data_IF_964472437234
#
_entry.id   IF_964472437234
#
_cell.length_a   1.000
_cell.length_b   1.000
_cell.length_c   1.000
_cell.angle_alpha   90.00
_cell.angle_beta   90.00
_cell.angle_gamma   90.00
#
_symmetry.space_group_name_H-M   'P 1'
#
loop_
_entity.id
_entity.type
_entity.pdbx_description
1 polymer ?
#
# COMPACT_ATOMS: atom_id res chain seq x y z
N UNK A 1 40.18 25.01 -15.03
CA UNK A 1 39.36 24.00 -14.43
C UNK A 1 38.85 22.73 -15.85
N UNK A 2 40.38 21.50 -15.09
CA UNK A 2 40.42 20.68 -16.09
C UNK A 2 39.11 20.24 -16.55
N UNK A 3 38.33 20.26 -17.61
CA UNK A 3 36.92 19.37 -17.81
C UNK A 3 38.29 17.85 -18.22
N UNK A 4 37.23 17.16 -17.56
CA UNK A 4 38.14 15.84 -18.32
C UNK A 4 37.32 15.37 -19.56
N UNK A 5 38.01 15.66 -20.45
CA UNK A 5 37.71 15.38 -21.87
C UNK A 5 38.10 13.76 -22.14
N UNK A 6 37.16 13.01 -22.02
CA UNK A 6 38.13 11.45 -22.14
C UNK A 6 38.26 11.56 -23.65
N UNK A 7 39.31 10.74 -24.21
CA UNK A 7 39.76 10.34 -25.81
C UNK A 7 38.34 9.71 -26.49
N UNK A 8 38.64 10.18 -27.82
CA UNK A 8 36.85 10.26 -28.36
C UNK A 8 37.05 8.10 -28.87
N UNK A 9 38.18 8.17 -28.56
CA UNK A 9 38.61 6.80 -28.64
C UNK A 9 37.49 5.94 -27.40
N UNK A 10 37.74 6.27 -26.41
CA UNK A 10 36.55 5.91 -25.26
C UNK A 10 35.69 5.81 -25.13
N UNK A 11 34.71 6.80 -25.98
CA UNK A 11 33.65 7.53 -26.26
C UNK A 11 32.28 6.06 -26.45
N UNK A 12 32.83 5.24 -27.66
CA UNK A 12 31.82 4.17 -27.81
C UNK A 12 31.84 2.89 -26.90
N UNK A 13 33.05 2.96 -25.86
CA UNK A 13 32.88 2.02 -24.99
C UNK A 13 32.15 2.26 -23.82
N UNK A 14 32.45 3.58 -23.09
CA UNK A 14 31.93 4.11 -22.19
C UNK A 14 30.58 4.23 -22.26
N UNK A 15 29.92 4.58 -23.90
CA UNK A 15 28.44 4.36 -24.36
C UNK A 15 27.89 3.25 -24.26
N UNK A 16 28.63 1.97 -24.73
CA UNK A 16 28.37 0.58 -24.44
C UNK A 16 28.17 -0.01 -22.73
N UNK A 17 29.00 0.40 -21.93
CA UNK A 17 28.82 0.09 -20.69
C UNK A 17 27.80 0.69 -19.67
N UNK A 18 27.71 1.93 -20.08
CA UNK A 18 26.55 3.05 -20.12
C UNK A 18 25.22 2.06 -20.44
N UNK A 19 24.51 1.82 -21.39
CA UNK A 19 23.71 1.05 -22.01
C UNK A 19 23.14 -0.25 -21.18
N UNK A 20 24.73 -0.81 -21.08
CA UNK A 20 24.92 -2.08 -19.89
C UNK A 20 24.06 -2.24 -18.83
N UNK A 21 24.81 -1.48 -18.00
CA UNK A 21 24.41 -0.88 -16.43
C UNK A 21 22.98 -0.22 -16.87
N UNK A 22 22.60 0.09 -17.63
CA UNK A 22 21.01 1.20 -17.48
C UNK A 22 20.08 -0.17 -17.67
N UNK A 23 20.28 -0.99 -18.62
CA UNK A 23 19.34 -2.11 -18.96
C UNK A 23 19.44 -2.71 -17.70
N UNK A 24 20.40 -3.14 -17.05
CA UNK A 24 20.66 -4.27 -16.05
C UNK A 24 20.18 -3.50 -14.22
N UNK A 25 19.75 -2.40 -14.74
CA UNK A 25 19.92 -1.34 -13.21
C UNK A 25 18.39 -1.92 -12.43
N UNK A 26 17.39 -2.36 -12.64
CA UNK A 26 16.28 -3.14 -12.01
C UNK A 26 16.57 -4.10 -11.41
N UNK A 27 17.57 -5.34 -12.02
CA UNK A 27 17.51 -6.21 -12.27
C UNK A 27 18.58 -6.28 -10.72
N UNK A 28 19.71 -5.35 -10.49
CA UNK A 28 20.36 -5.09 -9.06
C UNK A 28 19.68 -4.83 -8.53
N UNK A 29 19.04 -3.24 -8.49
CA UNK A 29 18.16 -2.40 -7.62
C UNK A 29 17.14 -3.74 -7.04
N UNK A 30 15.95 -3.99 -7.46
CA UNK A 30 14.76 -4.97 -7.16
C UNK A 30 15.49 -6.55 -6.72
N UNK A 31 16.80 -6.50 -7.77
CA UNK A 31 17.30 -7.95 -7.00
C UNK A 31 17.64 -8.03 -5.87
N UNK A 32 18.14 -7.35 -5.37
CA UNK A 32 18.83 -6.80 -3.79
C UNK A 32 17.43 -6.75 -2.51
N UNK A 33 16.24 -6.25 -3.25
CA UNK A 33 14.95 -6.37 -2.50
C UNK A 33 13.95 -7.86 -2.39
N UNK A 34 14.46 -8.52 -3.10
CA UNK A 34 13.54 -10.09 -3.64
C UNK A 34 14.39 -11.04 -2.66
N UNK A 35 15.64 -10.55 -3.01
CA UNK A 35 17.23 -11.32 -1.83
C UNK A 35 16.65 -11.24 -0.37
N UNK A 36 16.33 -9.95 0.09
CA UNK A 36 15.93 -9.67 0.98
C UNK A 36 14.89 -10.33 1.66
N UNK A 37 13.77 -10.14 0.78
CA UNK A 37 12.72 -10.48 1.24
C UNK A 37 12.74 -12.40 1.59
N UNK A 38 13.50 -12.89 0.11
CA UNK A 38 13.95 -14.11 0.74
C UNK A 38 14.58 -14.86 1.70
N UNK A 39 15.27 -13.95 2.46
CA UNK A 39 16.49 -14.08 3.82
C UNK A 39 15.47 -13.70 4.83
N UNK A 40 14.98 -12.63 5.00
CA UNK A 40 13.82 -12.31 6.22
C UNK A 40 12.26 -12.99 6.18
N UNK A 41 12.68 -13.65 5.09
CA UNK A 41 10.91 -14.41 5.23
C UNK A 41 9.99 -13.58 5.52
N UNK A 42 10.09 -12.14 5.02
CA UNK A 42 8.81 -11.00 5.32
C UNK A 42 8.76 -9.95 3.99
N UNK A 43 7.73 -9.94 3.71
CA UNK A 43 7.66 -8.75 2.90
C UNK A 43 6.56 -7.32 3.04
N UNK A 44 6.86 -7.12 4.45
CA UNK A 44 6.34 -5.87 5.47
C UNK A 44 6.91 -4.80 5.33
N UNK A 45 8.34 -4.59 4.80
CA UNK A 45 8.85 -3.31 4.09
C UNK A 45 8.52 -2.76 2.68
N UNK A 46 8.04 -3.45 2.08
CA UNK A 46 7.89 -3.85 0.60
C UNK A 46 6.20 -3.39 0.18
N UNK A 47 6.02 -2.42 -0.69
CA UNK A 47 4.70 -2.86 -1.17
C UNK A 47 4.35 -3.50 -2.62
N UNK A 48 4.01 -4.42 -2.46
CA UNK A 48 3.17 -5.06 -3.75
C UNK A 48 2.62 -4.33 -4.64
N UNK A 49 2.31 -2.83 -4.78
CA UNK A 49 1.63 -2.26 -5.53
C UNK A 49 2.44 -1.65 -6.63
N UNK A 50 4.24 -1.63 -5.98
CA UNK A 50 4.93 -1.15 -7.03
C UNK A 50 5.02 -2.45 -7.81
N UNK A 51 5.00 -3.62 -7.53
CA UNK A 51 5.47 -4.20 -8.55
C UNK A 51 4.08 -4.39 -9.56
N UNK A 52 2.88 -3.95 -9.41
CA UNK A 52 1.60 -3.48 -10.32
C UNK A 52 1.98 -1.97 -10.97
N UNK A 53 2.70 -1.20 -10.91
CA UNK A 53 3.01 0.12 -11.81
C UNK A 53 4.00 -0.28 -12.57
N UNK A 54 5.17 -1.11 -11.99
CA UNK A 54 6.04 -1.23 -13.20
C UNK A 54 5.63 -2.46 -13.99
N UNK A 55 4.93 -3.30 -14.05
CA UNK A 55 4.83 -4.47 -14.87
C UNK A 55 3.55 -3.70 -15.64
N UNK A 56 3.05 -2.98 -15.39
CA UNK A 56 2.18 -2.30 -16.14
C UNK A 56 2.44 -1.21 -16.85
N UNK A 57 3.25 -0.26 -16.79
CA UNK A 57 4.19 0.62 -16.87
C UNK A 57 4.98 0.34 -18.29
N UNK A 58 5.74 -0.85 -18.14
CA UNK A 58 6.81 -2.04 -18.48
C UNK A 58 6.27 -2.57 -19.67
N UNK A 59 5.00 -3.03 -19.33
CA UNK A 59 4.26 -3.53 -20.90
C UNK A 59 3.74 -2.24 -21.90
N UNK A 60 3.13 -1.48 -21.29
CA UNK A 60 2.69 -0.42 -22.42
C UNK A 60 3.64 0.51 -22.88
N UNK A 61 5.60 0.56 -22.74
CA UNK A 61 6.36 0.71 -23.27
C UNK A 61 6.57 -0.41 -24.32
N UNK A 62 6.49 -1.32 -24.48
CA UNK A 62 6.78 -2.55 -25.53
C UNK A 62 5.63 -2.58 -26.53
N UNK A 63 4.40 -1.81 -25.57
CA UNK A 63 3.56 -1.45 -27.03
C UNK A 63 3.62 -0.58 -27.63
N UNK A 64 4.21 0.70 -27.04
CA UNK A 64 5.24 1.99 -27.43
C UNK A 64 5.80 1.76 -28.83
N UNK A 65 7.25 0.92 -28.26
CA UNK A 65 7.88 0.46 -29.21
C UNK A 65 7.55 0.05 -30.39
N UNK A 66 6.43 -0.56 -30.55
CA UNK A 66 5.98 -1.25 -31.94
C UNK A 66 5.65 0.05 -32.86
N UNK A 67 5.07 1.14 -32.33
CA UNK A 67 4.58 1.89 -32.96
C UNK A 67 5.73 2.94 -33.80
N UNK A 68 6.28 3.36 -31.97
CA UNK A 68 7.49 4.43 -32.50
C UNK A 68 8.68 3.84 -31.75
N UNK A 69 9.58 2.95 -32.56
CA UNK A 69 11.03 2.36 -32.21
C UNK A 69 11.91 3.63 -31.24
N UNK A 70 12.44 3.12 -29.95
CA UNK A 70 13.42 4.50 -29.02
C UNK A 70 14.34 3.07 -28.94
N UNK A 71 15.22 3.78 -28.03
CA UNK A 71 16.77 3.44 -28.21
C UNK A 71 16.29 2.17 -27.40
N UNK A 72 16.97 0.74 -27.72
CA UNK A 72 17.20 -0.66 -27.66
C UNK A 72 17.69 -1.20 -25.94
N UNK A 73 18.40 -0.18 -25.99
CA UNK A 73 18.74 -0.15 -24.49
C UNK A 73 17.39 -0.13 -23.23
N UNK A 74 16.60 0.83 -24.08
CA UNK A 74 15.48 0.86 -22.63
C UNK A 74 14.88 -0.16 -23.10
N UNK A 75 14.52 -0.69 -23.92
CA UNK A 75 13.79 -2.09 -24.24
C UNK A 75 13.74 -2.87 -23.90
N UNK A 76 15.65 -2.92 -23.60
CA UNK A 76 15.67 -4.21 -22.88
C UNK A 76 15.94 -4.16 -21.65
N UNK A 77 15.71 -2.77 -20.93
CA UNK A 77 15.30 -2.61 -19.95
C UNK A 77 13.96 -3.09 -19.06
N UNK A 78 13.07 -2.89 -20.04
CA UNK A 78 11.39 -3.26 -20.26
C UNK A 78 11.41 -4.74 -19.46
N UNK A 79 11.96 -5.72 -20.75
CA UNK A 79 12.25 -6.93 -20.53
C UNK A 79 12.54 -7.31 -18.97
N UNK A 80 13.89 -7.22 -18.39
CA UNK A 80 14.21 -7.17 -17.19
C UNK A 80 13.64 -6.69 -16.64
N UNK A 81 12.88 -5.47 -16.66
CA UNK A 81 12.04 -4.97 -15.68
C UNK A 81 11.07 -5.86 -15.41
N UNK A 82 10.33 -6.16 -16.54
CA UNK A 82 8.87 -7.45 -16.56
C UNK A 82 9.29 -8.24 -15.39
N UNK A 83 10.66 -8.72 -15.71
CA UNK A 83 11.67 -10.06 -15.46
C UNK A 83 11.55 -10.49 -13.86
N UNK A 84 12.36 -9.22 -13.46
CA UNK A 84 12.41 -9.22 -12.21
C UNK A 84 10.55 -8.64 -11.12
N UNK A 85 10.21 -8.35 -11.99
CA UNK A 85 9.00 -7.92 -10.82
C UNK A 85 7.79 -8.85 -10.72
N UNK A 86 8.02 -10.10 -11.79
CA UNK A 86 6.93 -11.18 -11.59
C UNK A 86 7.71 -11.87 -11.01
N UNK A 87 8.80 -12.22 -10.51
CA UNK A 87 9.85 -12.87 -9.76
C UNK A 87 9.76 -12.18 -8.29
N UNK A 88 9.73 -10.82 -8.30
CA UNK A 88 9.66 -9.85 -6.82
C UNK A 88 8.12 -10.14 -6.08
N UNK A 89 6.65 -10.15 -7.29
CA UNK A 89 5.73 -10.46 -7.00
C UNK A 89 5.36 -11.43 -6.23
N UNK A 90 5.74 -12.81 -7.17
CA UNK A 90 5.72 -14.30 -6.61
C UNK A 90 6.32 -14.29 -5.19
N UNK A 91 7.26 -13.87 -4.74
CA UNK A 91 8.06 -14.31 -3.67
C UNK A 91 7.40 -13.45 -2.50
N UNK A 92 7.39 -11.55 -2.69
CA UNK A 92 6.13 -10.61 -2.24
C UNK A 92 5.06 -11.58 -1.39
N UNK A 93 3.86 -12.22 -2.50
CA UNK A 93 2.61 -12.99 -2.12
C UNK A 93 3.46 -14.34 -1.21
N UNK A 94 4.46 -14.79 -1.34
CA UNK A 94 4.71 -16.16 -0.87
C UNK A 94 5.04 -15.46 0.68
N UNK A 95 5.50 -14.61 1.30
CA UNK A 95 5.94 -13.92 2.41
C UNK A 95 5.01 -13.12 2.65
N UNK A 96 3.72 -12.99 2.87
CA UNK A 96 2.97 -11.77 2.95
C UNK A 96 2.48 -12.42 4.31
N UNK A 97 2.26 -11.53 5.32
CA UNK A 97 1.84 -11.99 6.52
C UNK A 97 -0.15 -11.71 6.28
N UNK A 98 -0.46 -12.75 6.36
CA UNK A 98 -2.06 -13.05 6.52
C UNK A 98 -3.41 -11.81 7.42
N UNK A 99 -2.66 -11.66 8.19
CA UNK A 99 -3.14 -11.01 9.63
C UNK A 99 -3.09 -10.12 9.53
N UNK A 100 -2.01 -9.29 8.63
CA UNK A 100 -1.93 -7.82 8.77
C UNK A 100 -3.20 -7.70 7.15
N UNK A 101 -3.29 -8.04 6.39
CA UNK A 101 -4.21 -8.04 5.32
C UNK A 101 -6.16 -7.87 5.61
N UNK A 102 -5.85 -8.68 6.82
CA UNK A 102 -7.05 -8.73 7.33
C UNK A 102 -7.46 -7.48 8.04
N UNK A 103 -6.65 -7.01 8.89
CA UNK A 103 -6.79 -6.05 9.56
C UNK A 103 -6.96 -4.59 9.29
N UNK A 104 -5.93 -4.35 7.93
CA UNK A 104 -5.75 -3.05 7.37
C UNK A 104 -6.99 -2.83 6.10
N UNK A 105 -7.91 -3.36 6.18
CA UNK A 105 -9.06 -3.13 5.06
C UNK A 105 -9.87 -2.16 5.97
N UNK A 106 -10.06 -1.10 6.04
CA UNK A 106 -11.11 -0.49 5.78
C UNK A 106 -12.17 -0.20 5.01
N UNK A 107 -13.34 0.14 4.91
CA UNK A 107 -14.38 -0.40 4.36
C UNK A 107 -15.76 1.15 4.51
N UNK A 108 -14.98 2.31 3.58
CA UNK A 108 -15.14 3.27 3.21
C UNK A 108 -16.12 3.05 2.05
N UNK A 109 -17.55 2.85 2.10
CA UNK A 109 -18.27 2.96 1.00
C UNK A 109 -18.40 3.83 0.31
N UNK A 110 -17.86 3.72 -1.24
CA UNK A 110 -17.82 4.62 -2.23
C UNK A 110 -19.27 5.56 -2.66
N UNK A 111 -20.32 5.16 -2.35
CA UNK A 111 -22.13 5.62 -2.60
C UNK A 111 -21.91 6.83 -1.30
N UNK A 112 -21.52 6.16 -0.11
CA UNK A 112 -21.62 6.99 0.51
C UNK A 112 -21.04 8.68 0.69
N UNK A 113 -19.48 8.29 0.28
CA UNK A 113 -19.11 10.08 -0.50
C UNK A 113 -19.12 10.58 -1.83
N UNK A 114 -19.70 9.33 -2.65
CA UNK A 114 -20.70 10.11 -3.81
C UNK A 114 -21.52 10.90 -3.50
N UNK A 115 -22.77 10.36 -2.92
CA UNK A 115 -23.51 10.76 -2.03
C UNK A 115 -23.33 12.53 -1.71
N UNK A 116 -21.66 11.97 -0.02
CA UNK A 116 -21.71 13.62 0.13
C UNK A 116 -20.81 14.36 -0.19
N UNK A 117 -20.07 14.43 -1.81
CA UNK A 117 -19.94 15.15 -2.54
C UNK A 117 -20.77 15.90 -3.38
N UNK A 118 -21.52 14.78 -4.29
CA UNK A 118 -22.58 15.54 -4.96
C UNK A 118 -23.88 16.34 -4.12
N UNK A 119 -24.27 15.77 -3.01
CA UNK A 119 -24.64 16.54 -2.01
C UNK A 119 -24.08 18.44 -1.90
N UNK A 120 -22.84 18.52 -1.32
CA UNK A 120 -21.85 19.08 -1.09
C UNK A 120 -21.78 20.16 -2.57
N UNK A 121 -22.19 19.82 -3.22
CA UNK A 121 -21.62 20.35 -4.94
C UNK A 121 -23.08 21.16 -5.29
N UNK A 122 -24.53 20.01 -5.06
CA UNK A 122 -25.41 20.64 -4.94
C UNK A 122 -26.01 22.03 -4.17
N UNK A 123 -26.23 21.71 -2.76
CA UNK A 123 -26.10 22.62 -1.72
C UNK A 123 -25.70 24.16 -1.85
N UNK A 124 -24.56 24.41 -2.38
CA UNK A 124 -23.58 25.42 -2.60
C UNK A 124 -23.98 26.15 -3.96
N UNK A 125 -25.43 25.85 -4.75
CA UNK A 125 -25.77 26.64 -5.90
C UNK A 125 -26.96 27.13 -5.42
N UNK A 126 -27.28 27.21 -4.22
CA UNK A 126 -28.34 27.82 -3.49
C UNK A 126 -28.41 29.53 -2.73
N UNK A 127 -27.37 29.62 -2.83
CA UNK A 127 -26.47 31.19 -2.84
C UNK A 127 -26.11 32.28 -3.58
N UNK A 128 -27.28 32.45 -4.36
CA UNK A 128 -27.10 33.46 -5.64
C UNK A 128 -27.84 34.52 -5.28
N UNK A 129 -27.78 35.84 -4.51
CA UNK A 129 -28.58 36.57 -3.85
C UNK A 129 -28.90 37.75 -5.40
N UNK A 130 -30.04 38.02 -5.27
CA UNK A 130 -30.71 38.15 -6.76
C UNK A 130 -30.55 39.57 -7.33
N UNK A 131 -29.61 40.31 -6.51
CA UNK A 131 -29.16 42.01 -6.65
C UNK A 131 -27.46 41.55 -7.11
N UNK A 132 -27.41 41.88 -8.45
CA UNK A 132 -25.99 42.14 -8.71
C UNK A 132 -25.59 42.45 -9.97
N UNK A 133 -25.12 43.55 -10.57
CA UNK A 133 -24.96 44.05 -12.02
C UNK A 133 -24.42 42.92 -13.07
N UNK A 134 -24.70 42.79 -14.42
CA UNK A 134 -24.22 42.12 -15.17
C UNK A 134 -22.72 41.20 -15.50
N UNK A 135 -21.84 42.67 -15.47
CA UNK A 135 -20.86 41.92 -14.93
C UNK A 135 -19.95 41.38 -14.10
N UNK A 136 -20.69 41.56 -12.62
CA UNK A 136 -20.68 40.96 -11.35
C UNK A 136 -21.21 39.60 -11.24
N UNK A 137 -22.23 39.22 -12.26
CA UNK A 137 -22.81 38.40 -12.19
C UNK A 137 -21.97 37.43 -13.07
N UNK A 138 -21.03 37.54 -14.04
CA UNK A 138 -20.31 37.09 -14.62
C UNK A 138 -18.98 36.44 -13.90
N UNK A 139 -18.48 37.34 -13.20
CA UNK A 139 -17.23 37.26 -12.69
C UNK A 139 -17.38 36.37 -11.16
N UNK A 140 -19.06 36.37 -10.83
CA UNK A 140 -19.54 35.30 -9.77
C UNK A 140 -19.61 34.20 -10.54
N UNK A 141 -20.27 34.07 -11.88
CA UNK A 141 -20.30 32.48 -12.37
C UNK A 141 -19.02 32.09 -12.44
N UNK A 142 -18.08 32.80 -13.24
CA UNK A 142 -16.81 32.42 -13.89
C UNK A 142 -16.29 31.96 -12.08
N UNK A 143 -16.04 32.31 -11.10
CA UNK A 143 -15.38 31.93 -9.97
C UNK A 143 -15.45 31.04 -9.31
N UNK A 144 -17.25 31.01 -9.31
CA UNK A 144 -17.89 29.40 -8.88
C UNK A 144 -17.77 28.29 -10.03
N UNK A 145 -17.82 28.58 -11.18
CA UNK A 145 -16.90 27.77 -11.98
C UNK A 145 -15.87 26.94 -12.08
N UNK A 146 -14.52 28.37 -11.66
CA UNK A 146 -13.13 27.90 -11.44
C UNK A 146 -13.12 27.09 -10.18
N UNK A 147 -14.12 27.56 -8.85
CA UNK A 147 -13.74 26.63 -7.57
C UNK A 147 -14.83 25.72 -7.75
N UNK A 148 -15.60 24.86 -8.35
CA UNK A 148 -15.92 23.57 -8.82
C UNK A 148 -14.95 23.25 -9.79
N UNK A 149 -14.47 23.64 -10.45
CA UNK A 149 -13.01 22.65 -11.18
C UNK A 149 -12.02 22.35 -10.43
N UNK A 150 -11.66 22.86 -9.27
CA UNK A 150 -10.48 22.93 -8.31
C UNK A 150 -11.34 22.20 -7.79
N UNK A 151 -12.36 21.66 -6.81
CA UNK A 151 -12.81 20.88 -5.81
C UNK A 151 -12.85 19.75 -6.63
N UNK A 152 -13.74 19.65 -7.97
CA UNK A 152 -13.40 18.20 -8.39
C UNK A 152 -12.13 17.70 -8.74
N UNK A 153 -11.34 18.28 -9.28
CA UNK A 153 -9.85 18.11 -9.48
C UNK A 153 -9.12 17.92 -7.80
N UNK A 154 -9.06 18.24 -6.71
CA UNK A 154 -9.03 17.83 -5.35
C UNK A 154 -9.81 16.65 -5.28
N UNK A 155 -10.95 16.97 -5.05
CA UNK A 155 -11.50 15.28 -4.87
C UNK A 155 -11.31 14.38 -6.15
N UNK A 156 -11.11 14.09 -7.32
CA UNK A 156 -10.26 13.03 -7.76
C UNK A 156 -8.93 12.94 -7.40
N UNK A 157 -8.38 14.00 -7.30
CA UNK A 157 -6.79 14.09 -7.09
C UNK A 157 -6.76 12.80 -5.68
N UNK A 158 -7.40 13.21 -4.54
CA UNK A 158 -7.42 12.50 -2.97
C UNK A 158 -8.17 10.89 -3.70
N UNK A 159 -9.00 10.88 -4.36
CA UNK A 159 -9.11 9.63 -4.66
C UNK A 159 -8.46 8.91 -5.50
N UNK A 160 -7.68 9.26 -6.66
CA UNK A 160 -6.40 8.70 -7.26
C UNK A 160 -5.76 8.59 -6.35
N UNK A 161 -4.97 9.33 -5.41
CA UNK A 161 -4.27 8.87 -3.82
C UNK A 161 -4.92 7.60 -3.50
N UNK A 162 -6.12 7.79 -3.18
CA UNK A 162 -6.68 6.41 -2.15
C UNK A 162 -6.39 5.28 -3.10
N UNK A 163 -6.15 4.94 -4.31
CA UNK A 163 -6.11 4.13 -5.15
C UNK A 163 -5.25 3.08 -4.89
N UNK A 164 -4.05 3.79 -4.30
CA UNK A 164 -2.47 3.46 -4.28
C UNK A 164 -2.48 3.23 -2.36
N UNK A 165 -3.36 3.39 -1.47
CA UNK A 165 -3.03 2.71 -0.93
C UNK A 165 -3.66 1.38 -0.35
N UNK A 166 -2.97 0.26 0.16
CA UNK A 166 -3.40 -0.88 0.11
C UNK A 166 -4.37 -1.59 1.13
N UNK A 167 -4.84 -0.76 1.67
CA UNK A 167 -5.62 -0.66 2.91
C UNK A 167 -7.12 -0.51 1.95
N UNK A 168 -7.55 0.30 1.49
CA UNK A 168 -8.79 0.90 0.48
C UNK A 168 -9.08 -0.34 -0.40
N UNK A 169 -10.34 -1.03 -0.41
CA UNK A 169 -10.93 -1.82 -1.17
C UNK A 169 -10.93 -1.13 -2.61
N UNK A 170 -10.31 -1.78 -3.69
CA UNK A 170 -10.12 -1.34 -4.72
C UNK A 170 -11.71 -1.69 -5.39
N UNK A 171 -11.83 -0.96 -6.72
CA UNK A 171 -13.00 -1.75 -7.83
C UNK A 171 -12.36 -3.40 -7.64
N UNK A 172 -12.73 -4.50 -7.81
CA UNK A 172 -12.49 -5.34 -8.61
C UNK A 172 -11.59 -6.24 -7.83
N UNK A 173 -11.57 -5.51 -5.96
CA UNK A 173 -10.30 -5.84 -5.33
C UNK A 173 -9.15 -5.97 -6.63
N UNK A 174 -8.68 -5.09 -7.29
CA UNK A 174 -7.68 -4.79 -8.22
C UNK A 174 -6.37 -4.75 -7.78
N UNK A 175 -5.56 -5.75 -7.87
CA UNK A 175 -3.87 -6.14 -7.50
C UNK A 175 -4.24 -6.38 -5.57
N UNK A 176 -5.03 -6.57 -5.57
CA UNK A 176 -5.23 -7.07 -4.03
C UNK A 176 -5.23 -8.93 -3.58
N UNK A 177 -5.57 -9.54 -4.78
CA UNK A 177 -5.52 -10.77 -4.46
C UNK A 177 -4.45 -11.66 -3.96
N UNK A 178 -5.43 -12.80 -3.29
CA UNK A 178 -4.86 -13.64 -2.37
C UNK A 178 -3.85 -14.55 -3.11
N UNK A 179 -4.28 -15.34 -4.29
CA UNK A 179 -3.71 -16.14 -5.00
C UNK A 179 -2.50 -15.28 -5.71
N UNK A 180 -1.48 -16.11 -6.42
CA UNK A 180 -0.75 -15.31 -7.77
C UNK A 180 -1.40 -15.72 -8.42
N UNK A 181 -2.16 -16.61 -9.26
CA UNK A 181 -3.10 -17.22 -10.19
C UNK A 181 -3.21 -15.75 -10.50
N UNK A 182 -4.81 -15.17 -10.15
CA UNK A 182 -4.76 -14.08 -10.12
C UNK A 182 -4.32 -12.68 -11.02
N UNK A 183 -2.68 -12.63 -10.56
CA UNK A 183 -2.09 -11.60 -10.51
C UNK A 183 -1.85 -11.94 -12.09
N UNK A 184 -1.39 -13.36 -12.91
CA UNK A 184 -1.02 -13.84 -13.76
C UNK A 184 -2.11 -13.74 -14.78
N UNK A 185 -3.19 -13.82 -14.09
CA UNK A 185 -4.28 -13.92 -15.34
C UNK A 185 -4.60 -12.51 -15.36
N UNK A 186 -4.20 -11.39 -14.78
CA UNK A 186 -4.69 -9.82 -14.95
C UNK A 186 -3.50 -9.58 -16.12
N UNK A 187 -2.52 -9.64 -15.91
CA UNK A 187 -1.18 -9.52 -16.58
C UNK A 187 -1.21 -10.12 -18.35
N UNK A 188 -1.57 -11.66 -18.31
CA UNK A 188 -1.90 -12.14 -19.28
C UNK A 188 -3.29 -11.75 -20.26
N UNK A 189 -4.50 -11.46 -19.58
CA UNK A 189 -5.64 -10.44 -19.53
C UNK A 189 -5.33 -9.07 -20.50
N UNK A 190 -4.54 -8.25 -19.58
CA UNK A 190 -3.96 -6.92 -19.84
C UNK A 190 -2.95 -6.99 -21.21
N UNK A 191 -1.89 -7.96 -21.79
CA UNK A 191 -1.35 -8.58 -22.71
C UNK A 191 -2.37 -8.39 -24.00
N UNK A 192 -3.14 -9.41 -23.81
CA UNK A 192 -3.96 -9.75 -24.72
C UNK A 192 -4.95 -8.90 -25.29
N UNK A 193 -5.61 -7.66 -24.24
CA UNK A 193 -6.20 -6.55 -24.82
C UNK A 193 -5.54 -5.55 -25.08
N UNK A 194 -4.12 -5.47 -25.11
CA UNK A 194 -3.20 -4.34 -25.90
C UNK A 194 -2.60 -5.12 -27.06
N UNK A 195 -2.11 -6.29 -26.94
CA UNK A 195 -2.28 -6.99 -29.00
C UNK A 195 -3.85 -7.04 -29.17
N UNK A 196 -4.71 -6.87 -28.94
CA UNK A 196 -6.36 -6.60 -29.86
C UNK A 196 -6.28 -5.15 -30.09
N UNK A 197 -5.95 -4.39 -29.31
CA UNK A 197 -5.75 -2.81 -29.50
C UNK A 197 -4.32 -2.40 -30.78
N UNK A 198 -3.65 -2.97 -30.46
CA UNK A 198 -2.56 -2.87 -31.05
C UNK A 198 -3.06 -3.33 -32.52
N UNK A 199 -3.57 -4.55 -32.59
CA UNK A 199 -4.03 -4.97 -33.49
C UNK A 199 -5.06 -4.03 -34.69
N UNK A 200 -5.75 -3.87 -33.78
CA UNK A 200 -7.18 -2.81 -34.28
C UNK A 200 -6.80 -1.25 -34.81
N UNK A 201 -5.83 -1.02 -34.11
CA UNK A 201 -5.47 0.53 -34.86
C UNK A 201 -3.50 0.78 -34.33
N UNK A 202 -3.07 -0.16 -35.08
CA UNK A 202 -1.61 -0.57 -35.14
C UNK A 202 -1.25 0.60 -36.54
N UNK A 203 -0.65 1.37 -36.14
CA UNK A 203 -0.17 2.14 -37.43
C UNK A 203 -0.82 3.96 -36.96
N UNK A 204 -1.74 3.79 -35.90
CA UNK A 204 -1.92 5.12 -35.53
C UNK A 204 -0.72 5.81 -34.79
N UNK A 205 -0.04 7.16 -35.12
CA UNK A 205 0.41 7.97 -34.14
C UNK A 205 -0.57 8.15 -32.92
N UNK A 206 -1.53 8.51 -32.83
CA UNK A 206 -2.35 8.50 -31.79
C UNK A 206 -2.56 7.19 -30.51
N UNK A 207 -2.17 6.27 -31.19
CA UNK A 207 -2.07 5.38 -29.90
C UNK A 207 -0.94 4.90 -29.73
N UNK A 208 0.30 5.29 -30.09
CA UNK A 208 1.93 4.92 -29.79
C UNK A 208 1.63 6.25 -28.49
N UNK A 209 0.90 7.62 -29.18
CA UNK A 209 1.06 8.38 -27.74
C UNK A 209 0.28 8.35 -26.64
N UNK A 210 -0.54 7.20 -26.79
CA UNK A 210 -1.77 6.89 -26.10
C UNK A 210 -0.82 6.27 -24.90
N UNK A 211 0.18 5.07 -25.32
CA UNK A 211 0.67 4.60 -24.54
C UNK A 211 1.79 5.12 -23.80
N UNK A 212 2.47 5.90 -25.03
CA UNK A 212 3.79 6.51 -23.96
C UNK A 212 3.11 7.47 -22.91
N UNK A 213 2.12 8.10 -22.96
CA UNK A 213 1.58 8.78 -22.00
C UNK A 213 0.98 7.93 -20.50
N UNK A 214 0.19 7.62 -21.21
CA UNK A 214 0.15 6.29 -20.24
C UNK A 214 1.30 5.44 -19.62
N UNK A 215 1.87 4.86 -20.07
CA UNK A 215 3.03 4.73 -19.37
C UNK A 215 3.96 5.22 -18.29
N UNK A 216 4.42 6.68 -19.05
CA UNK A 216 5.11 7.76 -18.15
C UNK A 216 4.50 7.98 -16.83
N UNK A 217 2.95 8.26 -17.38
CA UNK A 217 2.13 8.71 -16.03
C UNK A 217 2.07 7.25 -14.77
N UNK A 218 2.41 5.80 -15.54
CA UNK A 218 1.91 5.40 -14.10
C UNK A 218 3.15 4.94 -14.09
N UNK A 219 4.17 5.03 -14.12
CA UNK A 219 5.90 5.42 -13.66
C UNK A 219 5.85 6.38 -12.56
N UNK A 220 5.55 7.57 -13.01
CA UNK A 220 5.02 8.84 -12.24
C UNK A 220 4.87 8.85 -10.52
N UNK A 221 3.77 7.54 -10.41
CA UNK A 221 3.14 7.38 -9.53
C UNK A 221 3.77 6.49 -8.38
N UNK A 222 4.90 5.93 -8.72
CA UNK A 222 5.66 4.99 -8.42
C UNK A 222 5.73 4.88 -6.83
N UNK A 223 6.72 5.96 -6.46
CA UNK A 223 6.77 6.00 -4.85
C UNK A 223 5.86 6.14 -4.16
N UNK A 224 4.45 6.29 -4.72
CA UNK A 224 3.13 6.65 -3.93
C UNK A 224 2.30 5.71 -2.88
N UNK A 225 2.64 4.40 -3.55
CA UNK A 225 2.56 2.70 -2.25
C UNK A 225 3.91 3.09 -1.64
N UNK A 226 4.74 3.30 -2.04
CA UNK A 226 5.63 2.97 -0.59
C UNK A 226 5.59 4.23 0.96
N UNK A 227 5.37 5.22 -0.42
CA UNK A 227 4.90 6.29 0.92
C UNK A 227 4.22 6.25 1.99
N UNK A 228 3.10 5.50 1.29
CA UNK A 228 1.51 4.99 2.18
C UNK A 228 2.33 4.01 3.04
N UNK A 229 2.79 3.24 2.43
CA UNK A 229 3.24 2.22 3.45
C UNK A 229 3.51 2.58 4.60
N UNK A 230 5.10 3.17 4.55
CA UNK A 230 5.52 3.84 5.59
C UNK A 230 5.16 4.98 6.53
N UNK A 231 4.05 5.35 6.20
CA UNK A 231 3.21 6.51 7.27
C UNK A 231 2.34 5.10 7.69
N UNK A 232 2.28 4.62 7.43
CA UNK A 232 1.11 3.13 7.77
C UNK A 232 2.17 2.32 9.02
N UNK A 233 3.04 1.90 8.32
CA UNK A 233 4.19 0.86 9.41
C UNK A 233 5.01 1.84 10.42
N UNK A 234 5.04 3.05 9.70
CA UNK A 234 6.11 3.54 10.92
C UNK A 234 6.98 3.50 11.18
N UNK A 235 8.06 2.45 10.24
CA UNK A 235 8.89 1.75 10.73
C UNK A 235 9.62 1.62 9.11
N UNK A 236 10.79 1.05 8.86
CA UNK A 236 11.29 1.11 7.68
C UNK A 236 13.01 -0.37 7.44
N UNK A 237 12.79 -0.98 8.73
CA UNK A 237 13.78 -2.04 8.46
C UNK A 237 13.59 -3.08 8.08
N UNK A 238 12.50 -3.02 7.21
CA UNK A 238 12.68 -4.16 5.88
C UNK A 238 12.15 -3.48 4.50
N UNK A 239 13.11 -1.95 4.57
CA UNK A 239 12.70 -1.58 3.52
C UNK A 239 14.29 -1.43 2.78
N UNK A 240 14.55 -1.57 1.26
CA UNK A 240 16.30 -1.23 0.62
C UNK A 240 16.54 -0.26 0.55
N UNK A 241 17.43 0.35 1.19
CA UNK A 241 18.21 1.91 1.16
C UNK A 241 18.55 1.65 -0.74
N UNK A 242 19.12 0.65 -0.96
CA UNK A 242 19.85 0.73 -2.46
C UNK A 242 18.64 1.14 -3.68
N UNK A 243 17.29 0.42 -2.75
CA UNK A 243 16.23 0.42 -4.12
C UNK A 243 15.76 1.94 -4.23
N UNK A 244 16.07 3.05 -2.75
CA UNK A 244 15.61 4.23 -2.57
C UNK A 244 16.88 4.98 -3.51
N UNK A 245 18.11 5.15 -3.68
CA UNK A 245 18.73 5.39 -3.68
C UNK A 245 18.83 5.08 -5.76
N UNK A 246 18.65 4.03 -5.83
CA UNK A 246 18.37 4.13 -7.60
C UNK A 246 17.35 4.28 -8.25
N UNK A 247 15.86 4.52 -7.35
CA UNK A 247 15.09 6.08 -7.69
C UNK A 247 15.37 6.99 -8.32
N UNK A 248 15.85 7.87 -7.00
CA UNK A 248 16.58 8.95 -6.95
C UNK A 248 17.28 9.51 -7.72
N UNK A 249 18.41 8.78 -8.28
CA UNK A 249 19.67 8.77 -9.45
C UNK A 249 18.88 8.17 -10.62
N UNK A 250 17.92 7.50 -10.99
CA UNK A 250 17.57 7.32 -12.16
C UNK A 250 16.48 8.60 -12.44
N UNK A 251 15.61 9.28 -11.36
CA UNK A 251 14.95 10.52 -11.57
C UNK A 251 15.87 11.17 -12.22
N UNK A 252 16.78 11.79 -11.81
CA UNK A 252 17.88 13.06 -11.85
C UNK A 252 18.29 12.58 -13.32
N UNK A 253 19.01 11.51 -13.32
CA UNK A 253 19.08 11.06 -14.98
C UNK A 253 18.25 11.37 -15.63
N UNK A 254 17.03 10.69 -15.88
CA UNK A 254 15.77 11.11 -16.28
C UNK A 254 14.86 12.76 -16.93
N UNK A 255 15.52 13.56 -15.70
CA UNK A 255 14.90 14.58 -15.55
C UNK A 255 16.66 15.56 -16.48
N UNK A 256 17.75 14.85 -16.27
CA UNK A 256 19.34 15.73 -17.15
C UNK A 256 18.15 15.17 -18.44
N UNK A 257 18.22 14.35 -18.92
CA UNK A 257 18.06 13.78 -19.78
C UNK A 257 16.31 14.91 -21.05
N UNK A 258 15.69 15.06 -19.80
CA UNK A 258 14.60 15.39 -20.96
C UNK A 258 14.58 17.38 -21.05
N UNK A 259 15.58 17.92 -20.15
CA UNK A 259 15.83 19.06 -20.19
C UNK A 259 17.15 19.84 -20.64
N UNK A 260 18.16 18.52 -21.01
CA UNK A 260 19.50 18.82 -21.99
C UNK A 260 19.21 17.73 -23.23
N UNK A 261 18.70 16.69 -23.21
CA UNK A 261 18.87 15.38 -24.26
C UNK A 261 18.60 15.98 -25.46
N UNK A 262 16.92 16.84 -25.34
CA UNK A 262 16.40 16.68 -26.15
C UNK A 262 15.25 17.39 -26.14
N UNK A 263 15.35 18.49 -27.77
CA UNK A 263 14.90 19.97 -28.24
C UNK A 263 13.26 19.32 -28.13
N UNK A 264 12.43 18.50 -28.76
CA UNK A 264 11.14 18.19 -29.00
C UNK A 264 10.66 17.20 -27.75
N UNK A 265 10.15 17.67 -26.69
CA UNK A 265 9.47 16.61 -25.39
C UNK A 265 8.44 17.32 -24.98
N UNK A 266 7.33 16.85 -25.39
CA UNK A 266 5.92 16.68 -24.81
C UNK A 266 5.73 17.51 -23.07
N UNK A 267 5.47 18.64 -22.69
CA UNK A 267 5.35 19.32 -22.02
C UNK A 267 4.58 18.04 -20.40
N UNK A 268 3.91 17.43 -21.51
CA UNK A 268 3.70 16.39 -20.14
C UNK A 268 4.35 15.36 -19.26
N UNK A 269 5.36 15.07 -20.36
CA UNK A 269 6.45 14.12 -19.94
C UNK A 269 7.46 14.63 -18.80
N UNK A 270 7.69 16.26 -19.31
CA UNK A 270 8.29 17.06 -18.20
C UNK A 270 7.57 16.93 -16.42
N UNK A 271 6.76 17.20 -17.15
CA UNK A 271 5.65 17.55 -15.73
C UNK A 271 5.28 15.77 -15.07
N UNK A 272 5.56 14.97 -15.46
CA UNK A 272 5.20 13.69 -15.10
C UNK A 272 6.71 13.13 -14.04
N UNK A 273 7.97 13.74 -15.29
CA UNK A 273 9.01 13.84 -14.22
C UNK A 273 9.37 14.04 -13.02
N UNK A 274 8.78 15.88 -13.05
CA UNK A 274 9.41 16.54 -12.23
C UNK A 274 8.19 16.23 -10.70
N UNK A 275 7.11 15.50 -11.05
CA UNK A 275 5.88 14.66 -10.19
C UNK A 275 6.69 13.83 -9.69
N UNK A 276 7.19 13.05 -10.41
CA UNK A 276 7.79 11.87 -10.01
C UNK A 276 8.92 11.86 -8.92
N UNK A 277 9.60 12.90 -9.19
CA UNK A 277 11.27 13.52 -8.46
C UNK A 277 10.49 14.44 -7.15
N UNK A 278 9.14 14.43 -6.90
CA UNK A 278 8.72 15.56 -5.67
C UNK A 278 8.29 14.20 -5.17
N UNK A 279 7.81 13.51 -5.41
CA UNK A 279 7.69 12.22 -4.79
C UNK A 279 8.07 11.57 -3.93
N UNK A 280 9.60 11.77 -4.72
CA UNK A 280 10.92 10.48 -4.50
C UNK A 280 12.05 11.28 -3.60
N UNK A 281 11.21 12.79 -3.54
CA UNK A 281 12.14 13.86 -2.00
C UNK A 281 11.18 13.34 -1.16
N UNK A 282 9.85 13.35 -1.43
CA UNK A 282 8.79 12.93 0.37
C UNK A 282 9.28 11.56 0.84
N UNK A 283 9.07 10.65 -0.30
CA UNK A 283 9.74 9.28 0.61
C UNK A 283 11.03 9.47 1.03
N UNK A 284 11.64 10.02 0.70
CA UNK A 284 13.47 9.68 0.81
C UNK A 284 13.25 10.83 2.32
N UNK A 285 12.44 11.76 2.50
CA UNK A 285 12.20 12.43 3.62
C UNK A 285 11.66 11.44 4.82
N UNK A 286 10.57 10.48 4.20
CA UNK A 286 9.94 9.86 5.12
C UNK A 286 10.86 8.58 5.85
N UNK A 287 11.43 8.00 4.89
CA UNK A 287 12.60 7.09 4.77
C UNK A 287 13.81 7.81 5.99
N UNK A 288 14.69 8.82 5.91
CA UNK A 288 15.40 9.07 6.90
C UNK A 288 14.04 9.58 8.21
N UNK A 289 13.57 10.13 8.37
CA UNK A 289 12.67 10.03 9.34
C UNK A 289 12.18 8.99 10.64
N UNK A 290 11.85 8.34 9.77
CA UNK A 290 11.53 6.61 10.39
C UNK A 290 12.36 5.91 10.89
N UNK A 291 13.66 5.73 9.72
CA UNK A 291 14.75 5.70 10.09
C UNK A 291 15.61 5.85 11.33
N UNK A 292 15.46 7.16 11.65
CA UNK A 292 16.06 7.54 13.06
C UNK A 292 14.88 7.14 14.02
N UNK A 293 13.55 6.81 13.83
CA UNK A 293 13.22 6.66 15.10
C UNK A 293 13.33 5.13 15.34
N UNK A 294 13.28 4.12 14.45
CA UNK A 294 13.65 2.70 14.57
C UNK A 294 15.14 2.67 15.23
N UNK A 295 16.03 3.53 14.90
CA UNK A 295 17.62 3.76 15.68
C UNK A 295 16.75 3.73 17.16
N UNK A 296 16.04 5.12 17.48
CA UNK A 296 15.88 5.08 18.92
C UNK A 296 15.03 4.22 19.74
N UNK A 297 14.29 3.50 18.93
CA UNK A 297 13.60 1.98 19.28
C UNK A 297 14.57 0.90 19.79
N UNK A 298 15.25 0.57 18.64
CA UNK A 298 16.45 -0.01 19.03
C UNK A 298 17.21 -0.23 20.02
N UNK A 299 17.72 1.20 20.57
CA UNK A 299 18.32 1.71 21.31
C UNK A 299 17.72 1.56 22.39
N UNK A 300 16.39 2.08 22.86
CA UNK A 300 15.80 1.83 24.07
C UNK A 300 15.49 0.24 24.55
N UNK A 301 15.29 -0.86 23.25
CA UNK A 301 15.11 -1.61 23.62
C UNK A 301 16.76 -3.04 24.14
N UNK A 302 17.58 -1.93 24.26
CA UNK A 302 18.89 -2.82 24.72
C UNK A 302 18.61 -2.18 26.23
N UNK A 303 18.76 -3.08 26.90
CA UNK A 303 18.77 -2.59 28.25
C UNK A 303 20.40 -2.74 28.85
N UNK A 304 20.78 -1.77 29.57
CA UNK A 304 22.28 -1.52 29.98
C UNK A 304 22.32 -2.43 30.99
N UNK A 305 22.29 -3.62 31.01
CA UNK A 305 22.63 -4.58 31.82
C UNK A 305 24.21 -4.51 32.69
N UNK A 306 24.24 -3.69 33.40
CA UNK A 306 25.54 -3.86 34.63
C UNK A 306 26.65 -3.53 34.38
N UNK A 307 27.37 -2.92 34.46
CA UNK A 307 28.75 -2.10 34.85
C UNK A 307 28.16 -2.39 36.02
N UNK A 308 27.68 -3.26 37.08
CA UNK A 308 27.64 -2.98 38.50
C UNK A 308 29.48 -3.03 39.20
N UNK A 309 29.52 -2.47 39.83
CA UNK A 309 31.30 -2.35 40.17
C UNK A 309 31.31 -3.64 41.21
N UNK A 310 31.88 -4.37 40.67
CA UNK A 310 32.63 -5.31 41.79
C UNK A 310 32.79 -5.04 43.48
N UNK A 311 31.67 -5.58 44.44
CA UNK A 311 31.77 -5.29 45.42
C UNK A 311 32.92 -6.67 45.79
N UNK A 312 33.77 -5.95 46.54
CA UNK A 312 35.14 -6.66 46.86
C UNK A 312 34.58 -7.87 48.03
N UNK A 313 34.77 -9.20 47.97
CA UNK A 313 34.38 -10.55 48.38
C UNK A 313 35.55 -10.51 49.47
N UNK A 314 34.80 -9.65 50.93
CA UNK A 314 35.48 -9.21 52.09
C UNK A 314 33.85 -9.27 53.42
N UNK A 315 33.39 -9.39 52.89
CA UNK A 315 31.91 -9.28 54.23
C UNK A 315 31.44 -10.92 54.21
N UNK A 316 31.77 -11.53 53.90
CA UNK A 316 31.43 -12.92 53.98
C UNK A 316 32.33 -13.51 54.91
N UNK A 317 32.94 -12.82 56.19
CA UNK A 317 33.17 -14.11 57.40
C UNK A 317 32.95 -12.56 58.68
N UNK A 318 31.58 -13.51 59.70
CA UNK A 318 31.41 -13.06 60.85
C UNK A 318 29.92 -13.05 61.30
N UNK A 319 29.19 -14.19 61.22
CA UNK A 319 28.03 -14.32 62.42
C UNK A 319 27.04 -14.92 61.50
N UNK A 320 27.88 -16.40 62.03
CA UNK A 320 26.45 -17.55 62.58
C UNK A 320 27.02 -18.50 62.72
N UNK A 321 27.67 -19.02 63.98
CA UNK A 321 28.11 -20.22 64.88
C UNK A 321 26.55 -20.15 65.51
N UNK A 322 25.71 -21.22 65.84
CA UNK A 322 24.60 -21.71 66.64
C UNK A 322 23.38 -21.29 65.65
N UNK A 323 22.40 -22.16 65.53
CA UNK A 323 22.50 -23.56 65.95
C UNK A 323 21.40 -24.20 65.36
N UNK A 324 21.95 -25.32 65.44
CA UNK A 324 21.10 -26.91 64.98
C UNK A 324 20.16 -27.22 65.43
N UNK A 325 18.83 -27.58 64.84
CA UNK A 325 18.01 -28.94 65.11
C UNK A 325 16.74 -28.53 63.84
N UNK A 326 16.42 -29.99 63.42
CA UNK A 326 15.31 -30.06 62.33
C UNK A 326 14.06 -29.95 63.23
N UNK A 327 12.92 -29.97 61.88
CA UNK A 327 11.89 -30.74 61.82
C UNK A 327 11.49 -30.90 60.46
N UNK A 328 10.24 -31.58 60.32
CA UNK A 328 10.13 -31.77 58.50
C UNK A 328 8.78 -31.17 58.09
N UNK A 329 8.44 -31.57 56.72
CA UNK A 329 7.38 -31.33 56.12
C UNK A 329 5.69 -30.12 56.01
N UNK A 330 5.03 -30.40 55.51
CA UNK A 330 5.14 -30.06 54.11
C UNK A 330 3.93 -28.77 53.68
N UNK A 331 3.46 -28.08 52.28
CA UNK A 331 2.82 -27.68 51.43
C UNK A 331 1.81 -26.42 52.34
N UNK A 332 1.72 -25.40 52.31
CA UNK A 332 -0.15 -24.73 52.19
C UNK A 332 0.44 -23.36 51.20
N UNK A 333 -0.48 -22.83 50.63
CA UNK A 333 -0.73 -21.99 49.46
C UNK A 333 -0.96 -20.68 50.39
N UNK A 334 -1.42 -19.46 49.78
CA UNK A 334 -1.51 -18.18 49.40
C UNK A 334 -1.36 -17.31 49.24
N UNK A 335 -2.07 -15.87 48.71
CA UNK A 335 -2.11 -15.54 47.28
C UNK A 335 -1.37 -14.36 46.40
N UNK A 336 -1.34 -14.44 44.99
CA UNK A 336 -0.97 -13.54 44.09
C UNK A 336 -2.21 -12.34 44.33
N UNK A 337 -1.80 -11.15 45.00
CA UNK A 337 -2.55 -9.61 44.60
C UNK A 337 -1.27 -9.17 43.84
N UNK A 338 -1.96 -8.33 43.54
CA UNK A 338 -1.56 -7.47 42.34
C UNK A 338 -0.66 -7.38 41.05
N UNK A 339 -1.76 -7.67 40.05
CA UNK A 339 -1.35 -6.57 38.58
C UNK A 339 -2.51 -6.22 37.97
N UNK A 340 -2.24 -4.39 38.33
CA UNK A 340 -3.25 -3.88 37.67
C UNK A 340 -3.49 -3.38 36.42
N UNK A 341 -4.69 -3.67 35.98
CA UNK A 341 -4.83 -3.67 34.51
C UNK A 341 -5.10 -1.84 34.55
N UNK A 342 -4.94 -0.94 32.94
CA UNK A 342 -5.14 0.00 32.79
C UNK A 342 -6.15 0.69 32.35
N UNK A 343 -6.37 2.28 32.99
CA UNK A 343 -7.39 3.51 33.39
C UNK A 343 -8.10 3.03 31.82
N UNK A 344 -9.46 3.28 32.42
CA UNK A 344 -11.06 4.14 31.99
C UNK A 344 -10.78 5.41 32.26
N UNK A 345 -11.32 6.09 31.53
CA UNK A 345 -11.66 7.74 31.91
C UNK A 345 -12.89 8.00 31.87
N UNK A 346 -14.02 8.53 33.07
CA UNK A 346 -15.24 8.21 33.15
C UNK A 346 -16.00 9.20 32.55
N UNK A 347 -17.14 9.11 31.76
CA UNK A 347 -18.55 9.56 31.31
C UNK A 347 -19.75 10.27 32.88
N UNK A 348 -19.43 11.41 32.84
CA UNK A 348 -20.48 12.12 33.66
C UNK A 348 -22.00 11.95 33.51
N UNK A 349 -23.02 11.45 34.16
CA UNK A 349 -24.24 11.03 34.47
C UNK A 349 -24.97 12.46 34.40
N UNK A 350 -26.37 12.88 33.85
CA UNK A 350 -27.75 13.42 34.43
C UNK A 350 -28.63 12.91 33.37
N UNK A 351 -29.87 13.56 33.95
CA UNK A 351 -30.52 11.92 33.19
C UNK A 351 -31.99 12.86 32.34
N UNK A 352 -32.29 11.39 31.70
CA UNK A 352 -33.81 11.10 31.35
C UNK A 352 -34.60 12.16 30.34
N UNK A 353 -34.91 11.87 29.20
CA UNK A 353 -36.07 12.31 28.20
C UNK A 353 -36.39 10.97 27.28
N UNK A 354 -37.39 10.45 27.24
CA UNK A 354 -38.15 9.28 27.26
C UNK A 354 -38.72 9.47 25.70
N UNK A 355 -38.28 8.80 24.61
CA UNK A 355 -39.41 7.83 23.44
C UNK A 355 -38.47 7.33 22.38
N UNK A 356 -38.74 5.97 22.32
CA UNK A 356 -39.36 5.53 21.24
C UNK A 356 -38.61 5.37 20.05
N UNK A 357 -37.85 4.35 19.52
CA UNK A 357 -38.06 3.46 18.20
C UNK A 357 -37.02 2.57 17.77
N UNK A 358 -37.10 1.32 18.32
CA UNK A 358 -36.10 0.14 17.41
C UNK A 358 -35.90 -1.15 18.13
N UNK A 359 -36.98 -1.36 18.11
CA UNK A 359 -36.98 -2.96 18.71
C UNK A 359 -37.92 -3.90 17.87
N UNK A 360 -37.73 -4.01 16.17
CA UNK A 360 -37.87 -5.13 15.45
C UNK A 360 -37.63 -5.90 14.50
N UNK A 361 -36.39 -5.86 14.57
CA UNK A 361 -35.39 -6.76 13.55
C UNK A 361 -34.30 -7.77 13.93
N UNK A 362 -34.65 -8.15 15.87
CA UNK A 362 -33.92 -9.14 16.27
C UNK A 362 -34.78 -10.16 16.92
N UNK A 363 -36.32 -10.37 16.85
CA UNK A 363 -37.16 -11.08 16.72
C UNK A 363 -38.16 -12.11 15.83
N UNK A 364 -37.49 -11.29 14.76
CA UNK A 364 -38.02 -12.38 13.95
C UNK A 364 -37.08 -12.99 13.34
N UNK A 365 -35.41 -13.19 13.92
CA UNK A 365 -34.74 -14.08 13.21
C UNK A 365 -35.02 -15.26 14.08
N UNK A 366 -34.54 -14.69 15.45
CA UNK A 366 -35.21 -15.93 16.54
C UNK A 366 -36.36 -16.42 16.30
N UNK A 367 -37.71 -16.57 15.77
CA UNK A 367 -39.06 -16.54 15.58
C UNK A 367 -39.36 -17.82 14.54
N UNK A 368 -38.03 -17.07 13.38
CA UNK A 368 -37.87 -18.15 12.22
C UNK A 368 -37.21 -19.30 12.12
N UNK A 369 -35.94 -20.01 13.51
CA UNK A 369 -35.36 -20.22 13.78
C UNK A 369 -35.90 -21.27 14.85
N UNK A 370 -37.21 -20.78 16.01
CA UNK A 370 -37.67 -21.95 16.65
C UNK A 370 -38.39 -22.32 15.39
N UNK A 371 -39.14 -21.84 14.95
CA UNK A 371 -40.00 -22.64 13.74
C UNK A 371 -39.17 -23.74 12.40
N UNK A 372 -38.02 -23.44 12.50
CA UNK A 372 -37.70 -24.59 11.60
C UNK A 372 -37.39 -26.17 12.28
N UNK A 373 -36.96 -25.15 13.66
CA UNK A 373 -36.78 -26.37 14.91
C UNK A 373 -37.53 -27.53 15.36
N UNK A 374 -39.37 -26.79 15.05
CA UNK A 374 -40.26 -27.20 15.39
C UNK A 374 -40.96 -28.47 14.04
N UNK A 375 -40.35 -27.51 13.17
CA UNK A 375 -40.56 -28.57 11.52
C UNK A 375 -40.06 -29.87 11.52
N UNK A 376 -38.21 -29.87 12.06
CA UNK A 376 -37.97 -30.87 12.11
C UNK A 376 -38.29 -31.95 12.71
N UNK A 377 -38.09 -31.53 14.14
CA UNK A 377 -38.94 -32.64 15.80
C UNK A 377 -40.15 -33.60 15.42
N UNK A 378 -41.10 -32.95 14.61
CA UNK A 378 -42.50 -32.98 13.92
C UNK A 378 -42.62 -34.03 12.62
N UNK A 379 -41.15 -34.15 11.76
CA UNK A 379 -40.91 -34.96 10.66
C UNK A 379 -40.35 -35.70 11.03
N UNK A 380 -39.80 -35.91 11.99
CA UNK A 380 -38.77 -36.80 12.78
C UNK A 380 -39.68 -37.88 13.56
N UNK A 381 -40.75 -37.24 14.79
CA UNK A 381 -42.00 -37.80 15.00
C UNK A 381 -43.11 -38.49 13.87
N UNK A 382 -43.37 -38.34 13.17
CA UNK A 382 -44.19 -38.39 12.17
C UNK A 382 -43.57 -40.15 11.29
N UNK A 383 -42.25 -39.99 11.41
CA UNK A 383 -41.12 -40.89 10.63
C UNK A 383 -41.38 -42.35 11.40
N UNK A 384 -41.41 -42.21 13.10
CA UNK A 384 -41.09 -43.18 13.68
C UNK A 384 -42.20 -43.70 14.53
N UNK A 385 -43.63 -42.78 13.89
CA UNK A 385 -44.83 -43.66 14.38
C UNK A 385 -45.46 -44.59 12.78
N UNK A 386 -45.15 -43.93 11.33
CA UNK A 386 -45.27 -45.10 10.41
C UNK A 386 -44.46 -46.50 10.48
N UNK A 387 -43.28 -46.27 10.79
CA UNK A 387 -42.24 -47.43 11.33
C UNK A 387 -43.02 -48.44 12.31
N UNK A 388 -43.31 -48.24 13.33
CA UNK A 388 -44.03 -49.01 14.11
C UNK A 388 -45.53 -49.52 13.84
N UNK A 389 -46.51 -48.92 13.02
CA UNK A 389 -47.53 -49.40 12.28
C UNK A 389 -47.12 -50.60 11.51
N UNK A 390 -45.85 -50.22 10.85
CA UNK A 390 -45.60 -51.49 9.67
C UNK A 390 -45.17 -53.14 10.35
N UNK A 391 -44.60 -53.17 11.66
CA UNK A 391 -44.48 -54.16 12.50
C UNK A 391 -45.47 -54.93 13.00
N UNK A 392 -46.76 -54.39 13.26
CA UNK A 392 -47.73 -55.14 13.77
C UNK A 392 -48.99 -55.43 13.25
N UNK A 393 -48.47 -55.81 11.43
CA UNK A 393 -49.61 -56.81 11.01
C UNK A 393 -49.17 -58.04 10.08
#
# INVERSE_FOLDING_TARGET
MAYLTLPPEFVPEVKTVINWVMSFTPLLSYGSTLLSIRHKQSSKGFSIDICATMLIASTLRIFYYLNEPFEVSLLRQCFVMIFIHVLLLKVAIKYRDPTEVAYMRYEQSWPEFFKLAWTNSLEMTADVSIYSDPLEKIVQTARGTLRRSVDLAKNLFFRLLFLYDARYIRPFRFWQWEEYRNYLQFLGAFLVSLSVLQLLFGGTHFLGMMFASSSFLIESTLPLPQILLFQRAKTVENFKTILLLSWLGGDLTKISYLVYGTDNVGIIFVAAALFQMSLNLVITYQFFYFKRLDLQRQDQSLPLSEAKPEVPLDDLRVNSVQSSASFSEPFSAVPLSQYSSPVTTPISNTPLEQNRSRSSTVNEHEAKINKSLRKSSLSSSVNLENITEQVTK
#
